data_IF_172617325256
#
_entry.id   IF_172617325256
#
_cell.length_a   1.000
_cell.length_b   1.000
_cell.length_c   1.000
_cell.angle_alpha   90.00
_cell.angle_beta   90.00
_cell.angle_gamma   90.00
#
_symmetry.space_group_name_H-M   'P 1'
#
loop_
_entity.id
_entity.type
_entity.pdbx_description
1 polymer ?
#
# COMPACT_ATOMS: atom_id res chain seq x y z
N UNK A 1 3.85 -19.63 -2.43
CA UNK A 1 4.30 -18.12 -2.08
C UNK A 1 3.56 -17.18 -3.11
N UNK A 2 3.48 -16.38 -2.08
CA UNK A 2 1.78 -15.19 -2.79
C UNK A 2 2.42 -13.60 -2.89
N UNK A 3 1.76 -13.20 -3.61
CA UNK A 3 2.06 -11.48 -3.75
C UNK A 3 0.92 -10.70 -3.32
N UNK A 4 1.50 -9.49 -3.00
CA UNK A 4 0.60 -8.40 -2.40
C UNK A 4 0.07 -7.64 -3.50
N UNK A 5 -1.51 -7.34 -3.48
CA UNK A 5 -2.08 -7.02 -4.39
C UNK A 5 -2.70 -5.75 -3.67
N UNK A 6 -2.92 -5.70 -2.58
CA UNK A 6 -3.96 -4.68 -2.04
C UNK A 6 -3.91 -4.56 -0.59
N UNK A 7 -3.65 -3.54 0.13
CA UNK A 7 -3.83 -2.87 1.71
C UNK A 7 -4.65 -2.66 2.06
N UNK A 8 -5.50 -3.46 3.11
CA UNK A 8 -6.66 -3.01 3.94
C UNK A 8 -6.67 -1.94 5.28
N UNK A 9 -6.22 -0.91 5.18
CA UNK A 9 -6.11 0.29 6.43
C UNK A 9 -7.19 -0.05 7.05
N UNK A 10 -6.82 0.19 8.76
CA UNK A 10 -7.82 0.46 9.65
C UNK A 10 -7.77 2.15 9.71
N UNK A 11 -9.02 2.55 10.03
CA UNK A 11 -9.37 3.69 10.29
C UNK A 11 -8.03 4.92 11.05
N UNK A 12 -7.02 4.06 12.24
CA UNK A 12 -5.81 4.49 12.80
C UNK A 12 -4.89 4.42 11.99
N UNK A 13 -5.03 4.14 10.38
CA UNK A 13 -4.17 4.50 8.92
C UNK A 13 -2.65 3.37 9.51
N UNK A 14 -3.19 1.82 9.88
CA UNK A 14 -2.55 0.57 10.33
C UNK A 14 -3.25 0.25 8.94
N UNK A 15 -2.40 -0.66 8.48
CA UNK A 15 -3.10 -2.17 7.66
C UNK A 15 -3.08 -3.43 8.54
N UNK A 16 -4.36 -3.88 8.26
CA UNK A 16 -4.42 -5.30 9.40
C UNK A 16 -4.97 -6.14 8.58
N UNK A 17 -5.09 -6.28 7.37
CA UNK A 17 -5.55 -7.19 6.57
C UNK A 17 -4.84 -6.95 4.77
N UNK A 18 -4.61 -8.19 4.17
CA UNK A 18 -3.75 -8.04 2.92
C UNK A 18 -4.84 -8.93 1.54
N UNK A 19 -5.16 -8.13 0.85
CA UNK A 19 -5.70 -9.16 -0.66
C UNK A 19 -4.23 -9.89 -1.63
N UNK A 20 -4.14 -10.96 -1.60
CA UNK A 20 -2.61 -12.02 -2.44
C UNK A 20 -3.05 -12.44 -2.98
N UNK A 21 -2.51 -12.72 -4.07
CA UNK A 21 -2.09 -13.42 -5.64
C UNK A 21 -1.65 -14.30 -5.10
N UNK A 22 -2.24 -15.57 -4.87
CA UNK A 22 -1.49 -17.27 -4.75
C UNK A 22 -1.86 -18.33 -6.15
N UNK A 23 -0.95 -19.38 -6.06
CA UNK A 23 -1.04 -20.03 -6.85
C UNK A 23 -2.95 -20.63 -7.00
N UNK A 24 -3.53 -20.56 -6.16
CA UNK A 24 -5.01 -21.23 -6.09
C UNK A 24 -6.00 -19.95 -6.44
N UNK A 25 -5.40 -18.53 -7.06
CA UNK A 25 -6.18 -17.64 -6.97
C UNK A 25 -6.02 -16.20 -6.01
N UNK A 26 -7.06 -15.85 -5.76
CA UNK A 26 -6.97 -14.60 -5.06
C UNK A 26 -7.76 -14.73 -3.48
N UNK A 27 -6.64 -14.51 -2.47
CA UNK A 27 -7.15 -14.28 -1.02
C UNK A 27 -6.80 -13.09 0.01
N UNK A 28 -7.82 -13.08 0.75
CA UNK A 28 -7.39 -11.80 1.84
C UNK A 28 -7.30 -12.74 3.29
N UNK A 29 -5.85 -11.96 3.56
CA UNK A 29 -5.57 -12.80 5.25
C UNK A 29 -4.84 -11.48 5.82
N UNK A 30 -4.85 -11.55 7.36
CA UNK A 30 -4.61 -10.49 8.34
C UNK A 30 -2.99 -10.58 8.36
N UNK A 31 -2.63 -9.07 8.54
CA UNK A 31 -0.81 -9.22 8.10
C UNK A 31 -0.41 -9.83 9.40
N UNK A 32 -0.76 -9.82 10.45
CA UNK A 32 -0.21 -10.70 11.94
C UNK A 32 -0.06 -12.23 11.72
N UNK A 33 -0.77 -12.72 10.35
CA UNK A 33 -0.26 -14.36 9.64
C UNK A 33 0.23 -14.63 8.81
N UNK A 34 0.74 -13.12 8.24
CA UNK A 34 2.04 -13.19 7.26
C UNK A 34 3.11 -13.13 7.72
N UNK A 35 3.93 -13.96 6.75
CA UNK A 35 5.69 -14.02 7.21
C UNK A 35 6.34 -13.44 5.87
N UNK A 36 7.00 -12.49 6.14
CA UNK A 36 7.89 -11.81 4.74
C UNK A 36 8.67 -13.05 4.67
N UNK A 37 8.90 -13.47 3.53
CA UNK A 37 9.90 -14.35 2.66
C UNK A 37 10.92 -13.21 2.19
N UNK A 38 12.38 -13.81 2.66
CA UNK A 38 13.58 -13.69 1.43
C UNK A 38 13.30 -13.05 0.21
N UNK A 39 13.51 -11.22 0.25
CA UNK A 39 13.45 -10.65 -1.29
C UNK A 39 14.38 -11.96 -2.13
N UNK A 40 13.68 -12.49 -3.39
CA UNK A 40 15.26 -12.69 -4.37
C UNK A 40 15.57 -11.45 -4.61
N UNK A 41 16.73 -11.05 -4.34
CA UNK A 41 17.94 -10.18 -5.39
C UNK A 41 17.77 -10.36 -6.19
N UNK A 42 16.99 -9.54 -7.42
CA UNK A 42 17.33 -9.81 -8.86
C UNK A 42 18.54 -9.02 -8.97
N UNK A 43 19.47 -9.98 -8.80
CA UNK A 43 21.48 -9.59 -9.52
C UNK A 43 21.14 -7.98 -10.33
N UNK A 44 21.57 -7.21 -9.35
CA UNK A 44 21.95 -5.77 -10.48
C UNK A 44 20.87 -4.84 -9.75
N UNK A 45 19.50 -5.33 -9.04
CA UNK A 45 18.61 -4.28 -8.84
C UNK A 45 18.70 -4.28 -6.86
N UNK A 46 19.04 -3.05 -6.28
CA UNK A 46 19.14 -3.49 -5.11
C UNK A 46 17.45 -3.27 -4.38
N UNK A 47 17.23 -4.40 -3.24
CA UNK A 47 15.92 -4.58 -2.76
C UNK A 47 15.84 -2.66 -2.88
N UNK A 48 14.03 -2.45 -3.10
CA UNK A 48 13.81 -1.16 -2.66
C UNK A 48 13.68 -1.12 -1.17
N UNK A 49 14.33 -0.55 -0.71
CA UNK A 49 14.68 -0.36 0.43
C UNK A 49 13.17 0.15 0.90
N UNK A 50 12.34 -0.62 1.83
CA UNK A 50 10.83 -0.25 2.14
C UNK A 50 10.90 0.80 2.92
N UNK A 51 11.19 2.15 2.62
CA UNK A 51 11.40 3.18 2.86
C UNK A 51 9.51 3.59 3.40
N UNK A 52 9.16 3.59 4.53
CA UNK A 52 7.61 3.31 5.74
C UNK A 52 7.35 4.39 4.43
N UNK A 53 6.08 4.44 3.80
CA UNK A 53 5.86 5.45 3.04
C UNK A 53 4.86 6.44 4.14
N UNK A 54 5.97 7.22 4.46
CA UNK A 54 5.44 8.55 5.46
C UNK A 54 4.20 8.54 4.45
N UNK A 55 2.58 8.85 5.05
CA UNK A 55 1.47 9.74 4.75
C UNK A 55 1.85 10.75 3.62
N UNK A 56 1.82 10.84 2.87
CA UNK A 56 2.29 12.10 1.77
C UNK A 56 0.06 12.51 1.38
N UNK A 57 0.09 12.56 2.67
CA UNK A 57 -1.74 12.95 2.17
C UNK A 57 -2.01 14.35 2.28
N UNK A 58 -0.66 15.05 2.28
CA UNK A 58 -0.54 16.98 1.99
C UNK A 58 0.18 16.99 1.25
N UNK A 59 -1.48 18.25 -0.18
CA UNK A 59 -0.88 18.83 -0.58
C UNK A 59 -1.19 18.51 -2.05
N UNK A 60 -2.02 17.89 -2.74
CA UNK A 60 -2.62 17.95 -4.21
C UNK A 60 -4.50 18.41 -4.16
N UNK A 61 -5.10 18.89 -2.97
CA UNK A 61 -6.46 19.96 -3.04
C UNK A 61 -6.22 20.88 -2.94
N UNK A 62 -5.32 22.19 -3.34
CA UNK A 62 -5.26 23.29 -3.70
C UNK A 62 -4.95 23.45 -4.90
N UNK A 63 -5.81 23.15 -5.86
CA UNK A 63 -5.56 23.69 -7.25
C UNK A 63 -7.09 23.81 -8.17
N UNK A 64 -8.22 22.99 -7.58
CA UNK A 64 -9.27 22.69 -8.43
C UNK A 64 -10.61 23.15 -7.57
N UNK A 65 -10.83 24.58 -7.24
CA UNK A 65 -12.77 24.89 -7.09
C UNK A 65 -12.14 26.26 -6.38
N UNK A 66 -12.01 27.44 -6.92
CA UNK A 66 -12.80 28.87 -6.66
C UNK A 66 -14.15 28.31 -6.32
N UNK A 67 -15.02 28.65 -5.65
CA UNK A 67 -16.57 29.14 -5.75
C UNK A 67 -16.04 30.55 -6.61
N UNK A 68 -16.39 30.84 -7.86
CA UNK A 68 -16.41 32.67 -7.76
C UNK A 68 -18.03 33.13 -7.65
N UNK A 69 -18.10 34.10 -7.00
CA UNK A 69 -19.17 34.87 -6.28
C UNK A 69 -19.18 35.68 -7.43
N UNK A 70 -20.27 35.83 -7.83
CA UNK A 70 -20.95 37.14 -8.31
C UNK A 70 -21.35 38.09 -7.42
N UNK A 71 -21.13 39.23 -7.47
CA UNK A 71 -21.64 40.58 -7.05
C UNK A 71 -22.84 41.02 -7.17
#
# INVERSE_FOLDING_TARGET
MGRVLELYHGRDGVVRSVRLKVAKGEITRPTKKLRLLESAVIDGVPPSSGEDVADSNQRQNLSVNKPQYDE
#
